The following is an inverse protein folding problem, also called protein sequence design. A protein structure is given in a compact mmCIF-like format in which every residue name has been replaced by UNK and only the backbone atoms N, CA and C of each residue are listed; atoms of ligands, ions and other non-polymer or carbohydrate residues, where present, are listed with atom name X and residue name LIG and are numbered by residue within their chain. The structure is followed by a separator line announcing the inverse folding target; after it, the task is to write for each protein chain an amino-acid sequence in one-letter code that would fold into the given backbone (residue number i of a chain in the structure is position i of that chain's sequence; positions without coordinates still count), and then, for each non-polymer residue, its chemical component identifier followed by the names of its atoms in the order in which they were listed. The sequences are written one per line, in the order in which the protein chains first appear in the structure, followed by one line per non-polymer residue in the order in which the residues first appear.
data_IF_277576580773
#
_entry.id   IF_277576580773
#
_cell.length_a   1.000
_cell.length_b   1.000
_cell.length_c   1.000
_cell.angle_alpha   90.00
_cell.angle_beta   90.00
_cell.angle_gamma   90.00
#
_symmetry.space_group_name_H-M   'P 1'
#
loop_
_entity.id
_entity.type
_entity.pdbx_description
1 polymer ?
#
# COMPACT_ATOMS: atom_id res chain seq x y z
N UNK A 1 2.10 25.97 -0.61
CA UNK A 1 2.33 25.37 0.39
C UNK A 1 0.87 23.88 0.56
N UNK A 2 -0.38 24.68 1.20
CA UNK A 2 -1.49 23.41 1.47
C UNK A 2 -2.31 23.25 -0.05
N UNK A 3 -2.16 24.12 -1.19
CA UNK A 3 -2.75 23.67 -2.64
C UNK A 3 -1.98 22.10 -3.00
N UNK A 4 -0.40 22.03 -3.09
CA UNK A 4 0.13 20.71 -3.57
C UNK A 4 -0.06 19.88 -2.18
N UNK A 5 -0.39 20.00 -1.31
CA UNK A 5 -0.33 18.44 -0.55
C UNK A 5 -2.41 18.41 -0.45
N UNK A 6 -2.80 19.04 -0.76
CA UNK A 6 -4.43 18.74 -0.95
C UNK A 6 -4.72 17.94 -2.65
N UNK A 7 -3.98 18.56 -3.75
CA UNK A 7 -3.84 17.98 -5.30
C UNK A 7 -3.20 17.05 -4.80
N UNK A 8 -2.37 16.38 -4.23
CA UNK A 8 -1.49 15.29 -3.66
C UNK A 8 -2.55 14.22 -2.95
N UNK A 9 -3.31 14.88 -2.30
CA UNK A 9 -4.14 14.06 -1.43
C UNK A 9 -5.45 13.51 -2.01
N UNK A 10 -6.05 14.72 -2.85
CA UNK A 10 -6.97 14.42 -3.82
C UNK A 10 -6.50 12.88 -4.99
N UNK A 11 -5.39 13.16 -5.59
CA UNK A 11 -4.74 11.76 -6.71
C UNK A 11 -4.73 10.95 -5.73
N UNK A 12 -3.86 10.97 -4.70
CA UNK A 12 -4.08 9.05 -3.63
C UNK A 12 -5.30 8.81 -3.39
N UNK A 13 -6.49 9.91 -2.83
CA UNK A 13 -7.80 9.22 -3.25
C UNK A 13 -8.41 8.94 -3.92
N UNK A 14 -8.48 9.22 -5.01
CA UNK A 14 -8.86 8.60 -6.79
C UNK A 14 -7.78 7.14 -6.80
N UNK A 15 -6.51 7.85 -6.49
CA UNK A 15 -6.23 6.14 -6.55
C UNK A 15 -6.40 4.64 -5.91
N UNK A 16 -6.77 5.38 -4.45
CA UNK A 16 -6.90 4.50 -3.38
C UNK A 16 -8.48 3.94 -3.57
N UNK A 17 -9.39 4.73 -3.98
CA UNK A 17 -10.69 4.40 -4.64
C UNK A 17 -10.67 2.68 -5.70
N UNK A 18 -9.32 3.14 -7.01
CA UNK A 18 -9.19 2.10 -7.54
C UNK A 18 -8.75 0.97 -7.28
N UNK A 19 -7.70 1.09 -6.28
CA UNK A 19 -7.02 0.07 -5.88
C UNK A 19 -7.95 -0.70 -4.89
N UNK A 20 -9.30 0.09 -4.47
CA UNK A 20 -10.29 -1.04 -3.28
C UNK A 20 -10.98 -1.82 -4.19
N UNK A 21 -11.40 -1.17 -5.28
CA UNK A 21 -12.71 -1.35 -6.21
C UNK A 21 -11.38 -2.48 -7.29
N UNK A 22 -10.68 -2.83 -7.24
CA UNK A 22 -9.55 -3.53 -8.34
C UNK A 22 -9.30 -4.86 -7.14
N UNK A 23 -9.58 -4.47 -6.20
CA UNK A 23 -8.55 -5.39 -5.14
C UNK A 23 -9.00 -6.82 -5.09
N UNK A 24 -10.27 -6.97 -5.28
CA UNK A 24 -11.09 -8.27 -5.10
C UNK A 24 -10.52 -8.96 -6.80
N UNK A 25 -11.10 -8.03 -7.93
CA UNK A 25 -10.53 -8.63 -8.75
C UNK A 25 -8.89 -9.03 -9.52
N UNK A 26 -8.35 -8.52 -8.27
CA UNK A 26 -6.75 -9.30 -8.55
C UNK A 26 -6.60 -10.30 -7.72
N UNK A 27 -7.24 -10.61 -6.73
CA UNK A 27 -7.18 -11.60 -5.83
C UNK A 27 -7.93 -12.91 -6.64
N UNK A 28 -8.83 -12.51 -7.55
CA UNK A 28 -9.34 -13.47 -8.39
C UNK A 28 -8.44 -14.01 -9.27
N UNK A 29 -7.67 -12.67 -10.05
CA UNK A 29 -6.76 -13.21 -10.93
C UNK A 29 -5.66 -14.39 -10.74
N UNK A 30 -5.27 -13.55 -9.39
CA UNK A 30 -4.16 -14.16 -8.85
C UNK A 30 -4.66 -15.51 -8.40
N UNK A 31 -5.54 -16.02 -8.50
CA UNK A 31 -6.20 -16.95 -7.96
C UNK A 31 -5.92 -17.67 -6.43
N UNK A 32 -6.04 -16.53 -5.26
CA UNK A 32 -5.82 -15.97 -3.97
C UNK A 32 -7.09 -16.21 -3.40
N UNK A 33 -7.11 -17.40 -2.68
CA UNK A 33 -8.66 -17.40 -1.39
C UNK A 33 -7.99 -16.85 -0.48
N UNK A 34 -8.88 -15.67 -0.61
CA UNK A 34 -8.90 -14.81 0.72
C UNK A 34 -9.82 -14.72 1.55
N UNK A 35 -9.13 -15.51 2.69
CA UNK A 35 -10.08 -15.34 4.07
C UNK A 35 -10.25 -13.65 4.63
N UNK A 36 -11.08 -13.47 5.43
CA UNK A 36 -10.98 -12.07 5.99
C UNK A 36 -9.88 -11.63 6.61
N UNK A 37 -9.08 -12.41 7.14
CA UNK A 37 -7.83 -12.48 8.22
C UNK A 37 -6.64 -11.65 7.06
N UNK A 38 -6.49 -11.99 5.56
CA UNK A 38 -6.05 -11.99 4.94
C UNK A 38 -6.07 -10.71 4.02
N UNK A 39 -7.72 -10.28 4.27
CA UNK A 39 -8.10 -8.63 3.38
C UNK A 39 -7.30 -8.09 4.84
N UNK A 40 -7.92 -8.00 5.70
CA UNK A 40 -7.55 -6.88 7.07
C UNK A 40 -5.93 -7.01 6.82
N UNK A 41 -5.29 -8.07 6.60
CA UNK A 41 -3.79 -7.80 6.33
C UNK A 41 -2.89 -6.85 5.05
N UNK A 42 -4.00 -6.96 4.03
CA UNK A 42 -3.25 -6.20 2.85
C UNK A 42 -3.94 -4.81 2.98
N UNK A 43 -5.55 -4.66 3.70
CA UNK A 43 -5.35 -3.22 3.82
C UNK A 43 -4.68 -2.52 4.99
N UNK A 44 -4.45 -3.37 6.06
CA UNK A 44 -2.96 -3.03 6.91
C UNK A 44 -1.74 -2.62 6.32
N UNK A 45 -1.49 -3.30 5.38
CA UNK A 45 -0.64 -3.04 4.57
C UNK A 45 -0.84 -1.71 3.56
N UNK A 46 -1.35 -1.92 3.31
CA UNK A 46 -1.93 -1.05 2.24
C UNK A 46 -2.38 0.60 3.18
N UNK A 47 -2.97 0.62 4.17
CA UNK A 47 -3.04 2.31 5.21
C UNK A 47 -1.32 2.54 5.68
N UNK A 48 -0.83 1.59 5.84
CA UNK A 48 0.60 1.76 6.16
C UNK A 48 1.67 2.47 5.09
N UNK A 49 1.57 2.13 3.99
CA UNK A 49 1.60 2.31 3.32
C UNK A 49 1.69 3.64 2.58
N UNK A 50 0.66 4.25 2.71
CA UNK A 50 -0.23 5.69 2.25
C UNK A 50 0.23 6.10 3.65
N UNK A 51 -0.06 5.67 4.58
CA UNK A 51 0.34 6.73 5.90
C UNK A 51 2.06 7.10 5.89
N UNK A 52 2.88 5.89 5.59
CA UNK A 52 4.13 6.85 5.26
C UNK A 52 4.65 7.56 4.38
N UNK A 53 3.32 7.15 3.20
CA UNK A 53 3.60 7.57 1.85
C UNK A 53 3.30 9.60 2.32
N UNK A 54 1.91 10.20 3.01
CA UNK A 54 1.74 11.32 3.83
C UNK A 54 2.62 11.91 4.44
N UNK A 55 3.74 10.84 5.26
CA UNK A 55 4.06 11.19 6.19
C UNK A 55 5.91 11.99 5.41
N UNK A 56 5.91 11.08 4.38
CA UNK A 56 6.96 11.78 3.60
C UNK A 56 7.08 12.80 2.92
N UNK A 57 5.29 13.07 2.31
CA UNK A 57 5.29 14.22 1.41
C UNK A 57 4.52 15.17 2.67
N UNK A 58 4.02 15.59 3.43
CA UNK A 58 4.33 16.33 4.49
C UNK A 58 6.11 17.29 5.20
N UNK A 59 6.81 15.84 5.32
CA UNK A 59 8.47 16.84 5.42
C UNK A 59 8.79 17.21 4.55
N UNK A 60 8.75 16.86 3.21
CA UNK A 60 8.82 17.88 1.90
C UNK A 60 8.26 18.88 1.58
N UNK A 61 6.63 18.74 2.13
CA UNK A 61 6.12 20.11 2.18
C UNK A 61 6.20 21.73 3.22
N UNK A 62 6.82 21.15 4.32
CA UNK A 62 7.93 21.97 5.20
C UNK A 62 8.86 22.39 5.13
N UNK A 63 9.35 22.07 3.42
CA UNK A 63 10.55 22.43 3.50
C UNK A 63 11.74 21.87 3.89
N UNK A 64 11.63 20.44 4.57
CA UNK A 64 12.56 19.60 5.04
C UNK A 64 12.54 18.33 3.75
N UNK A 65 12.90 18.81 3.03
CA UNK A 65 13.30 17.95 1.41
C UNK A 65 13.97 16.62 1.72
N UNK A 66 15.27 17.35 2.46
CA UNK A 66 16.10 16.24 2.64
C UNK A 66 16.11 14.76 3.79
N UNK A 67 14.92 15.54 5.08
CA UNK A 67 14.16 14.46 5.52
C UNK A 67 12.92 13.97 4.93
N UNK A 68 12.40 14.82 4.30
CA UNK A 68 11.47 14.33 3.28
C UNK A 68 12.07 12.42 2.13
N UNK A 69 13.25 12.70 1.83
CA UNK A 69 13.71 11.84 1.23
C UNK A 69 14.15 10.57 1.73
N UNK A 70 14.84 11.17 2.90
CA UNK A 70 15.24 10.20 3.86
C UNK A 70 13.65 9.08 4.18
N UNK A 71 12.87 9.70 4.68
CA UNK A 71 11.43 8.69 5.13
C UNK A 71 10.67 8.01 4.20
N UNK A 72 10.77 8.35 2.70
CA UNK A 72 10.59 7.53 1.54
C UNK A 72 11.49 6.56 1.02
N UNK A 73 13.34 6.93 1.77
CA UNK A 73 13.95 5.49 1.46
C UNK A 73 13.82 4.38 2.56
N UNK A 74 13.28 4.81 3.83
CA UNK A 74 13.05 3.89 4.78
C UNK A 74 11.80 3.38 4.47
N UNK A 75 10.85 4.03 4.38
CA UNK A 75 9.24 3.97 3.84
C UNK A 75 9.18 2.55 2.92
N UNK A 76 10.22 2.80 1.66
CA UNK A 76 9.92 2.07 0.67
C UNK A 76 10.82 0.49 1.31
N UNK A 77 11.77 0.40 1.42
CA UNK A 77 12.57 -0.57 2.28
C UNK A 77 11.54 -1.64 3.16
N UNK A 78 11.26 -0.67 4.20
CA UNK A 78 9.88 -1.36 5.14
C UNK A 78 8.97 -1.87 4.43
N UNK A 79 8.03 -1.57 3.31
CA UNK A 79 7.21 -1.63 2.54
C UNK A 79 7.71 -2.70 1.85
N UNK A 80 8.88 -2.80 1.10
CA UNK A 80 9.14 -4.06 0.02
C UNK A 80 9.41 -5.24 1.21
N UNK A 81 10.01 -5.21 2.18
CA UNK A 81 9.99 -6.41 3.12
C UNK A 81 8.77 -7.01 3.86
N UNK A 82 7.95 -5.77 4.33
CA UNK A 82 6.70 -6.52 4.62
C UNK A 82 5.82 -7.00 3.49
N UNK A 83 5.62 -6.34 2.13
CA UNK A 83 4.85 -6.82 1.51
C UNK A 83 5.77 -7.74 0.26
N UNK A 84 6.78 -8.50 0.76
CA UNK A 84 7.40 -9.56 0.65
C UNK A 84 6.68 -10.81 1.48
N UNK A 85 6.91 -10.91 2.90
CA UNK A 85 5.96 -11.60 3.52
C UNK A 85 4.05 -11.80 3.45
N UNK A 86 3.59 -10.69 3.09
CA UNK A 86 2.25 -10.50 2.54
C UNK A 86 2.34 -11.15 1.65
N UNK A 87 2.71 -10.82 0.48
CA UNK A 87 2.83 -12.09 -0.79
C UNK A 87 3.70 -13.62 -0.15
N UNK A 88 4.41 -14.22 0.48
CA UNK A 88 4.30 -15.27 0.94
C UNK A 88 2.88 -15.36 1.58
N UNK A 89 2.55 -14.93 2.81
CA UNK A 89 1.04 -15.59 3.43
C UNK A 89 0.24 -15.64 2.14
N UNK A 90 0.06 -14.77 1.38
CA UNK A 90 -1.02 -14.59 0.22
C UNK A 90 -0.97 -16.20 -0.25
N UNK A 91 0.13 -16.25 -1.56
CA UNK A 91 0.54 -17.29 -2.41
C UNK A 91 0.57 -18.66 -1.08
N UNK A 92 1.08 -18.88 -0.77
CA UNK A 92 0.73 -19.90 0.29
C UNK A 92 -0.62 -20.77 0.59
N UNK A 93 -1.55 -19.78 0.02
CA UNK A 93 -2.76 -20.38 -0.36
C UNK A 93 -4.00 -20.14 -1.45
N UNK A 94 -2.96 -19.82 -2.29
CA UNK A 94 -3.20 -20.36 -3.43
C UNK A 94 -3.87 -21.55 -4.09
N UNK A 95 -5.66 -21.70 -4.45
CA UNK A 95 -6.07 -23.40 -4.48
C UNK A 95 -5.43 -23.83 -5.42
N UNK A 96 -4.52 -24.84 -5.34
CA UNK A 96 -4.44 -25.84 -6.41
C UNK A 96 -5.31 -26.09 -7.05
N UNK A 97 -5.67 -26.72 -8.17
CA UNK A 97 -6.22 -27.29 -9.33
C UNK A 97 -6.91 -28.25 -9.29
N UNK A 98 -6.22 -29.34 -8.15
CA UNK A 98 -5.93 -30.73 -7.69
C UNK A 98 -6.19 -31.45 -6.70
N UNK A 99 -7.86 -31.00 -6.29
CA UNK A 99 -8.12 -32.29 -5.20
C UNK A 99 -9.63 -32.02 -5.11
#
# INVERSE_FOLDING_TARGET
MITNLVVFAFIVGILTGAVVVGANSWALALGLRMSWWRWLLSALWYILLLFLLFAAFTFMGEGEVAAGWRTIGISVVLMVILGAGLARILLASRSHPDS
#
